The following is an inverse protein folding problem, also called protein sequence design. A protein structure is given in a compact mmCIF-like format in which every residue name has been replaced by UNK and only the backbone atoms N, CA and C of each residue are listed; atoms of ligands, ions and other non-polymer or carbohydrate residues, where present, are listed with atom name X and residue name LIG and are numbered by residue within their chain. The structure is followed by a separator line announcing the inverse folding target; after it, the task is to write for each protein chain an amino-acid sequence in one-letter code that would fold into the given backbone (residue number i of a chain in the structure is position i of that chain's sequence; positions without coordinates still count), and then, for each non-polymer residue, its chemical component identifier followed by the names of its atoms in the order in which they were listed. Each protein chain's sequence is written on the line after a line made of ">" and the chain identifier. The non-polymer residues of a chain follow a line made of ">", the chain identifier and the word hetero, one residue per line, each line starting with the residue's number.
data_IF_122791468178
#
_entry.id   IF_122791468178
#
_cell.length_a   1.000
_cell.length_b   1.000
_cell.length_c   1.000
_cell.angle_alpha   90.00
_cell.angle_beta   90.00
_cell.angle_gamma   90.00
#
_symmetry.space_group_name_H-M   'P 1'
#
loop_
_entity.id
_entity.type
_entity.pdbx_description
1 polymer ?
#
# COMPACT_ATOMS: atom_id res chain seq x y z
N UNK A 1 -5.84 -6.29 0.09
CA UNK A 1 -4.93 -7.37 0.21
C UNK A 1 -5.32 -8.69 0.84
N UNK A 2 -5.37 -9.71 0.93
CA UNK A 2 -5.86 -11.01 1.68
C UNK A 2 -4.86 -11.78 2.01
N UNK A 3 -3.16 -11.62 2.16
CA UNK A 3 -2.64 -12.87 3.05
C UNK A 3 -2.45 -12.29 3.82
N UNK A 4 -2.10 -10.78 4.44
CA UNK A 4 -1.46 -9.94 5.70
C UNK A 4 -2.67 -10.21 7.16
N UNK A 5 -3.92 -10.15 6.56
CA UNK A 5 -5.23 -10.23 7.83
C UNK A 5 -4.75 -11.51 8.77
N UNK A 6 -4.71 -12.93 8.10
CA UNK A 6 -4.30 -13.71 8.68
C UNK A 6 -3.27 -14.20 9.79
N UNK A 7 -2.08 -13.42 9.25
CA UNK A 7 -0.59 -13.33 10.78
C UNK A 7 -1.48 -12.33 11.70
N UNK A 8 -2.16 -11.41 11.56
CA UNK A 8 -3.01 -10.47 13.00
C UNK A 8 -3.80 -12.18 13.79
N UNK A 9 -4.67 -12.52 12.65
CA UNK A 9 -5.59 -13.86 13.97
C UNK A 9 -5.04 -14.78 14.17
N UNK A 10 -3.67 -15.24 13.52
CA UNK A 10 -2.66 -16.26 14.19
C UNK A 10 -2.41 -15.69 15.35
N UNK A 11 -1.26 -14.79 15.56
CA UNK A 11 -0.93 -14.14 16.42
C UNK A 11 -2.08 -13.75 17.63
N UNK A 12 -3.36 -13.76 17.07
CA UNK A 12 -4.51 -13.39 18.19
C UNK A 12 -4.65 -14.68 19.10
N UNK A 13 -4.27 -15.75 18.33
CA UNK A 13 -5.06 -17.34 18.67
C UNK A 13 -6.46 -17.00 18.07
N UNK A 14 -7.00 -17.04 17.11
CA UNK A 14 -8.32 -16.69 16.36
C UNK A 14 -8.81 -18.02 14.78
N UNK A 15 -7.34 -18.43 15.05
CA UNK A 15 -7.64 -19.48 13.91
C UNK A 15 -7.64 -20.83 14.62
N UNK A 16 -8.94 -21.65 14.43
CA UNK A 16 -8.90 -23.04 14.59
C UNK A 16 -7.99 -24.36 12.93
N UNK A 17 -8.00 -23.31 12.49
CA UNK A 17 -7.09 -24.41 11.25
C UNK A 17 -6.15 -23.63 10.65
N UNK A 18 -5.46 -23.60 9.39
CA UNK A 18 -4.36 -22.83 9.23
C UNK A 18 -4.66 -22.39 8.36
N UNK A 19 -4.40 -20.95 8.13
CA UNK A 19 -4.08 -19.70 6.94
C UNK A 19 -4.78 -20.14 6.13
N UNK A 20 -6.16 -19.43 4.82
CA UNK A 20 -6.24 -20.34 3.37
C UNK A 20 -5.44 -19.79 2.56
N UNK A 21 -4.23 -18.53 3.17
CA UNK A 21 -2.98 -18.18 2.43
C UNK A 21 -1.66 -18.62 3.16
N UNK A 22 -1.34 -19.33 3.05
CA UNK A 22 0.41 -19.32 3.90
C UNK A 22 1.46 -19.75 2.90
N UNK A 23 2.46 -19.03 3.31
CA UNK A 23 3.58 -18.85 2.47
C UNK A 23 4.96 -20.39 3.08
N UNK A 24 4.06 -21.11 3.65
CA UNK A 24 5.17 -21.85 4.30
C UNK A 24 6.35 -23.04 3.53
N UNK A 25 7.33 -23.26 2.92
CA UNK A 25 8.09 -23.67 2.22
C UNK A 25 7.48 -23.55 0.37
N UNK A 26 6.98 -22.29 0.29
CA UNK A 26 7.00 -21.76 -0.99
C UNK A 26 7.89 -20.91 -1.39
N UNK A 27 7.74 -20.42 -2.50
CA UNK A 27 8.81 -19.53 -3.48
C UNK A 27 8.12 -18.39 -3.21
N UNK A 28 8.10 -16.91 -2.68
CA UNK A 28 7.10 -16.03 -2.66
C UNK A 28 7.80 -15.11 -3.65
N UNK A 29 7.00 -14.58 -4.30
CA UNK A 29 7.69 -12.99 -5.02
C UNK A 29 6.57 -12.23 -4.45
N UNK A 30 6.89 -10.72 -4.08
CA UNK A 30 6.18 -9.79 -3.71
C UNK A 30 6.34 -8.57 -5.01
N UNK A 31 5.20 -8.56 -5.33
CA UNK A 31 5.03 -6.96 -6.25
C UNK A 31 4.94 -6.07 -5.60
N UNK A 32 6.06 -4.54 -4.91
CA UNK A 32 6.06 -3.63 -4.68
C UNK A 32 6.89 -3.43 -3.96
N UNK A 33 7.52 -2.09 -3.72
CA UNK A 33 8.90 -2.48 -2.37
C UNK A 33 8.14 -1.35 -1.38
N UNK A 34 6.73 -1.04 -1.14
CA UNK A 34 6.09 -0.03 -0.03
C UNK A 34 6.24 -0.98 1.22
N UNK A 35 5.79 -0.02 2.18
CA UNK A 35 5.87 -0.68 4.00
C UNK A 35 4.73 -2.38 3.59
N UNK A 36 3.22 -1.92 2.76
CA UNK A 36 2.93 -3.35 2.68
C UNK A 36 3.51 -4.12 2.08
N UNK A 37 4.74 -4.22 0.97
CA UNK A 37 5.65 -5.43 0.80
C UNK A 37 6.62 -5.51 1.70
N UNK A 38 6.75 -5.05 2.86
CA UNK A 38 7.56 -5.12 4.02
C UNK A 38 7.24 -5.89 4.91
N UNK A 39 5.82 -5.70 4.88
CA UNK A 39 5.18 -6.64 5.72
C UNK A 39 4.81 -8.07 5.56
N UNK A 40 4.83 -7.69 3.94
CA UNK A 40 4.56 -9.24 3.09
C UNK A 40 6.06 -9.78 3.50
N UNK A 41 6.61 -9.26 3.49
CA UNK A 41 8.19 -10.14 3.26
C UNK A 41 8.38 -10.43 4.57
N UNK A 42 8.22 -9.93 5.74
CA UNK A 42 8.20 -10.28 6.94
C UNK A 42 7.43 -11.11 7.56
N UNK A 43 6.01 -11.18 7.12
CA UNK A 43 4.88 -12.89 7.17
C UNK A 43 5.17 -13.66 6.65
N UNK A 44 6.23 -13.79 5.24
CA UNK A 44 6.31 -14.99 4.13
C UNK A 44 7.53 -15.71 4.94
N UNK A 45 8.74 -14.52 5.69
CA UNK A 45 10.27 -15.55 6.20
C UNK A 45 9.37 -16.29 7.49
N UNK A 46 8.44 -15.52 8.65
CA UNK A 46 8.18 -15.88 9.88
C UNK A 46 7.65 -17.14 9.79
N UNK A 47 6.42 -17.18 8.53
CA UNK A 47 5.94 -18.77 7.52
C UNK A 47 6.51 -19.41 7.73
N UNK A 48 7.90 -19.57 7.30
CA UNK A 48 9.33 -20.64 6.57
C UNK A 48 8.75 -20.73 5.43
N UNK A 49 8.60 -19.72 4.50
CA UNK A 49 8.92 -19.46 2.99
C UNK A 49 10.30 -20.04 2.61
N UNK A 50 10.39 -21.00 1.48
CA UNK A 50 12.02 -21.28 0.86
C UNK A 50 12.61 -20.58 0.16
N UNK A 51 12.04 -18.99 0.41
CA UNK A 51 12.32 -18.45 -0.37
C UNK A 51 11.62 -16.99 -0.83
N UNK A 52 11.94 -15.59 -0.97
CA UNK A 52 10.98 -14.56 -0.56
C UNK A 52 12.02 -13.54 -1.63
N UNK A 53 11.76 -12.78 -2.56
CA UNK A 53 12.04 -12.33 -3.85
C UNK A 53 10.93 -10.81 -3.90
N UNK A 54 11.12 -9.53 -3.37
CA UNK A 54 10.87 -8.58 -3.45
C UNK A 54 11.04 -7.64 -4.68
N UNK A 55 10.38 -7.32 -5.52
CA UNK A 55 10.29 -6.77 -6.86
C UNK A 55 9.56 -5.25 -7.31
N UNK A 56 10.94 -4.07 -6.93
CA UNK A 56 10.80 -2.94 -7.24
C UNK A 56 10.50 -1.92 -9.06
N UNK A 57 9.98 -1.47 -9.48
CA UNK A 57 9.98 -0.99 -10.75
C UNK A 57 10.59 0.19 -10.56
N UNK A 58 11.00 1.05 -9.02
CA UNK A 58 11.75 2.23 -9.17
C UNK A 58 13.18 2.13 -9.18
N UNK A 59 14.09 2.62 -9.88
CA UNK A 59 15.64 2.17 -9.23
C UNK A 59 15.39 2.24 -7.56
N UNK A 60 16.60 1.71 -7.01
CA UNK A 60 17.42 1.64 -5.47
C UNK A 60 17.85 3.02 -5.40
N UNK A 61 16.66 3.60 -4.29
CA UNK A 61 17.20 4.56 -3.86
C UNK A 61 18.24 5.22 -3.40
N UNK A 62 18.74 6.25 -2.69
CA UNK A 62 20.19 6.69 -2.74
C UNK A 62 20.37 6.50 -1.22
N UNK A 63 21.57 5.91 -0.78
CA UNK A 63 21.94 5.83 0.83
C UNK A 63 21.74 6.51 1.83
N UNK A 64 22.11 8.21 0.66
CA UNK A 64 22.28 9.58 1.49
C UNK A 64 20.72 10.45 1.04
N UNK A 65 20.37 11.52 1.53
CA UNK A 65 19.37 12.35 1.37
C UNK A 65 19.92 13.46 0.17
N UNK A 66 18.73 12.84 -0.80
CA UNK A 66 19.07 13.83 -1.99
C UNK A 66 19.39 15.51 -1.28
N UNK A 67 20.38 16.26 -2.24
CA UNK A 67 20.37 18.07 -2.27
C UNK A 67 19.19 18.58 -2.45
N UNK A 68 18.34 17.87 -3.14
CA UNK A 68 16.86 18.63 -4.00
C UNK A 68 16.15 17.75 -3.02
N UNK A 69 15.89 17.39 -2.03
CA UNK A 69 15.13 16.99 -0.94
C UNK A 69 15.50 17.21 0.57
N UNK A 70 15.44 18.44 0.80
CA UNK A 70 15.44 19.25 1.82
C UNK A 70 14.82 19.45 2.97
N UNK A 71 15.07 18.92 4.14
CA UNK A 71 14.25 19.14 5.70
C UNK A 71 13.40 20.63 5.43
N UNK A 72 12.65 20.37 5.54
CA UNK A 72 11.69 19.45 6.27
C UNK A 72 10.73 18.59 4.94
N UNK A 73 11.33 18.39 3.92
CA UNK A 73 10.79 17.05 2.84
C UNK A 73 11.04 15.60 3.30
N UNK A 74 10.20 15.19 3.12
CA UNK A 74 10.25 13.39 3.02
C UNK A 74 11.29 13.46 1.69
N UNK A 75 12.60 12.77 2.50
CA UNK A 75 13.19 12.06 1.21
C UNK A 75 13.30 10.71 0.66
N UNK A 76 13.24 10.57 -0.27
CA UNK A 76 13.75 9.65 -1.13
C UNK A 76 15.05 8.85 -0.74
N UNK A 77 15.35 7.77 0.36
CA UNK A 77 16.81 7.39 0.44
C UNK A 77 16.26 5.83 0.78
N UNK A 78 17.54 5.16 1.03
CA UNK A 78 17.32 3.50 0.89
C UNK A 78 16.67 3.19 2.51
N UNK A 79 15.80 2.65 2.54
CA UNK A 79 15.01 2.13 4.15
C UNK A 79 15.63 0.81 3.67
N UNK A 80 16.10 0.30 5.11
CA UNK A 80 16.12 -1.44 5.59
C UNK A 80 15.47 -1.06 6.66
N UNK A 81 13.92 -1.87 6.80
CA UNK A 81 12.83 -2.29 7.72
C UNK A 81 13.39 -3.40 8.33
N UNK A 82 12.83 -3.89 9.74
CA UNK A 82 13.42 -4.80 10.25
C UNK A 82 12.96 -6.37 9.58
N UNK A 83 12.19 -6.39 8.64
CA UNK A 83 11.68 -7.27 8.00
C UNK A 83 12.86 -7.52 6.83
N UNK A 84 13.00 -6.91 6.48
CA UNK A 84 14.60 -6.64 5.12
C UNK A 84 15.57 -7.32 6.04
N UNK A 85 15.89 -6.94 7.15
CA UNK A 85 17.15 -8.04 8.28
C UNK A 85 17.10 -8.86 8.06
N UNK A 86 15.61 -9.69 8.25
CA UNK A 86 15.41 -10.78 8.93
C UNK A 86 15.86 -11.78 7.12
N UNK A 87 15.74 -11.21 6.14
CA UNK A 87 16.60 -11.83 5.19
C UNK A 87 15.39 -11.53 3.79
N UNK A 88 15.38 -12.16 2.57
CA UNK A 88 14.99 -12.18 1.31
C UNK A 88 16.01 -11.56 0.37
N UNK A 89 15.81 -11.32 -0.83
CA UNK A 89 16.20 -10.46 -1.39
C UNK A 89 15.46 -9.39 -2.01
N UNK A 90 16.12 -8.43 -2.73
CA UNK A 90 15.31 -7.19 -3.15
C UNK A 90 15.82 -6.81 -4.68
N UNK A 91 15.00 -6.76 -5.69
CA UNK A 91 15.49 -6.60 -7.10
C UNK A 91 14.52 -4.90 -7.52
N UNK A 92 15.34 -4.29 -7.89
CA UNK A 92 14.46 -3.02 -8.37
C UNK A 92 15.06 -2.85 -9.89
N UNK A 93 14.77 -1.59 -10.66
CA UNK A 93 14.36 -1.41 -11.69
C UNK A 93 13.53 -2.31 -12.56
N UNK A 94 12.99 -3.32 -11.96
CA UNK A 94 12.41 -4.50 -12.82
C UNK A 94 10.71 -4.31 -12.89
N UNK A 95 10.14 -4.72 -14.33
CA UNK A 95 8.60 -4.78 -14.88
C UNK A 95 8.86 -6.39 -14.50
N UNK A 96 7.06 -6.43 -13.91
CA UNK A 96 6.59 -7.91 -13.90
C UNK A 96 5.92 -7.76 -15.38
N UNK A 97 6.68 -9.01 -16.36
CA UNK A 97 5.93 -9.12 -17.78
C UNK A 97 4.74 -9.99 -17.31
N UNK A 98 4.64 -11.52 -17.37
CA UNK A 98 4.07 -12.35 -16.86
C UNK A 98 3.86 -13.66 -16.18
N UNK A 99 2.60 -13.69 -15.50
CA UNK A 99 2.88 -15.04 -14.44
C UNK A 99 2.68 -16.37 -15.34
N UNK A 100 3.56 -17.50 -15.19
CA UNK A 100 4.12 -18.73 -15.68
C UNK A 100 2.86 -19.81 -14.93
N UNK A 101 2.68 -20.62 -15.15
CA UNK A 101 1.49 -21.59 -14.80
C UNK A 101 1.60 -22.81 -15.45
N UNK A 102 1.64 -24.36 -14.73
CA UNK A 102 1.56 -25.64 -15.23
C UNK A 102 0.02 -25.80 -15.90
N UNK A 103 -0.08 -27.10 -16.68
CA UNK A 103 -1.30 -27.28 -17.00
C UNK A 103 -2.54 -27.57 -15.71
N UNK A 104 -2.19 -27.71 -14.69
CA UNK A 104 -3.11 -27.58 -13.59
C UNK A 104 -3.27 -26.26 -13.20
N UNK A 105 -3.05 -24.91 -13.98
CA UNK A 105 -3.46 -23.33 -13.25
C UNK A 105 -2.51 -23.36 -12.29
N UNK A 106 -1.68 -23.91 -11.96
CA UNK A 106 -1.18 -23.98 -10.49
C UNK A 106 0.72 -22.68 -11.27
N UNK A 107 1.10 -21.32 -10.10
CA UNK A 107 2.24 -20.86 -10.66
C UNK A 107 2.86 -21.41 -10.72
N UNK A 108 4.06 -21.46 -11.48
CA UNK A 108 5.14 -22.22 -11.58
C UNK A 108 6.35 -20.85 -11.52
N UNK A 109 6.30 -19.52 -12.05
CA UNK A 109 6.98 -18.59 -12.14
C UNK A 109 6.81 -17.05 -12.31
N UNK A 110 7.24 -16.33 -12.65
CA UNK A 110 7.01 -14.90 -12.98
C UNK A 110 8.04 -14.19 -13.95
N UNK A 111 7.90 -14.14 -15.04
CA UNK A 111 8.75 -13.33 -15.81
C UNK A 111 8.85 -11.92 -15.88
N UNK A 112 10.02 -11.47 -16.08
CA UNK A 112 10.22 -10.12 -15.61
C UNK A 112 11.54 -9.25 -16.29
N UNK A 113 11.54 -7.87 -16.52
CA UNK A 113 12.49 -7.61 -17.37
C UNK A 113 13.23 -6.36 -16.83
N UNK A 114 14.45 -6.20 -17.00
CA UNK A 114 15.03 -4.72 -16.34
C UNK A 114 13.94 -3.70 -17.17
N UNK A 115 13.91 -1.95 -15.93
CA UNK A 115 13.38 -1.26 -16.51
C UNK A 115 14.41 0.08 -16.49
N UNK A 116 14.42 1.32 -17.19
CA UNK A 116 14.78 2.28 -16.74
C UNK A 116 13.82 3.39 -16.86
N UNK A 117 13.66 4.60 -15.99
CA UNK A 117 12.66 5.70 -16.41
C UNK A 117 13.66 6.63 -17.06
N UNK A 118 12.67 6.77 -18.13
CA UNK A 118 13.18 7.54 -19.02
C UNK A 118 11.84 8.92 -19.59
N UNK A 119 12.08 9.68 -19.02
CA UNK A 119 10.83 11.36 -19.51
C UNK A 119 9.75 10.53 -18.76
N UNK A 120 10.28 10.32 -17.18
CA UNK A 120 8.99 9.99 -16.04
C UNK A 120 8.15 8.74 -16.60
N UNK A 121 8.92 7.95 -17.75
CA UNK A 121 7.90 6.32 -18.14
C UNK A 121 8.83 5.18 -18.31
N UNK A 122 8.38 3.88 -17.16
CA UNK A 122 9.34 3.12 -17.41
C UNK A 122 9.62 2.11 -18.89
N UNK A 123 10.88 2.29 -19.30
CA UNK A 123 10.94 1.72 -20.77
C UNK A 123 11.56 -0.02 -20.21
N UNK A 124 10.93 -0.62 -20.73
CA UNK A 124 11.81 -2.26 -20.74
C UNK A 124 13.32 -2.07 -21.34
N UNK A 125 14.31 -2.97 -20.97
CA UNK A 125 15.68 -3.32 -21.82
C UNK A 125 15.35 -4.55 -22.43
N UNK A 126 15.15 -4.15 -23.61
CA UNK A 126 15.17 -5.75 -24.59
C UNK A 126 16.36 -6.70 -24.00
N UNK A 127 16.16 -8.10 -24.33
CA UNK A 127 17.55 -9.18 -23.81
C UNK A 127 17.82 -9.33 -22.44
N UNK A 128 16.91 -8.31 -21.15
CA UNK A 128 17.35 -8.36 -19.93
C UNK A 128 15.54 -9.61 -19.32
N UNK A 129 15.19 -10.29 -20.26
CA UNK A 129 13.75 -11.19 -19.57
C UNK A 129 14.60 -12.28 -18.77
N UNK A 130 14.17 -12.52 -17.65
CA UNK A 130 14.41 -13.35 -16.76
C UNK A 130 13.27 -13.91 -16.23
N UNK A 131 13.24 -15.62 -15.66
CA UNK A 131 12.22 -16.17 -14.81
C UNK A 131 12.64 -16.16 -13.99
N UNK A 132 12.05 -15.88 -12.77
CA UNK A 132 11.50 -15.84 -11.24
C UNK A 132 10.90 -17.39 -10.95
N UNK A 133 11.34 -18.03 -10.40
CA UNK A 133 10.74 -19.36 -10.22
C UNK A 133 9.38 -18.94 -9.03
N UNK A 134 8.43 -19.06 -8.64
CA UNK A 134 7.33 -18.85 -7.38
C UNK A 134 6.31 -19.66 -7.42
N UNK A 135 6.02 -19.85 -6.26
CA UNK A 135 4.69 -20.76 -5.41
C UNK A 135 3.76 -19.63 -5.23
N UNK A 136 3.91 -18.84 -4.85
CA UNK A 136 2.61 -17.87 -4.25
C UNK A 136 3.63 -16.37 -4.55
N UNK A 137 2.36 -15.78 -5.37
CA UNK A 137 2.84 -14.08 -5.53
C UNK A 137 1.71 -13.35 -4.79
N UNK A 138 2.30 -12.46 -4.22
CA UNK A 138 1.75 -11.00 -3.10
C UNK A 138 1.67 -9.88 -4.26
N UNK A 139 1.08 -9.23 -4.12
CA UNK A 139 0.72 -7.69 -5.16
C UNK A 139 0.54 -6.52 -3.98
N UNK A 140 1.65 -6.24 -3.75
CA UNK A 140 1.76 -5.26 -2.80
C UNK A 140 1.94 -3.99 -3.57
N UNK A 141 0.85 -3.44 -4.78
CA UNK A 141 1.29 -2.62 -5.61
C UNK A 141 0.42 -0.66 -5.05
N UNK A 142 0.61 -1.08 -3.52
CA UNK A 142 -0.68 0.25 -3.12
C UNK A 142 -2.32 0.35 -3.67
N UNK A 143 -2.85 1.00 -3.14
CA UNK A 143 -4.55 1.18 -3.12
C UNK A 143 -4.95 2.32 -3.69
N UNK A 144 -5.56 2.23 -5.06
CA UNK A 144 -6.80 3.45 -5.61
C UNK A 144 -7.94 3.96 -4.79
N UNK A 145 -7.87 3.27 -3.68
CA UNK A 145 -9.49 4.31 -2.81
C UNK A 145 -10.04 2.93 -1.64
N UNK A 146 -11.20 3.16 -1.53
CA UNK A 146 -11.91 2.57 -0.61
C UNK A 146 -12.93 1.18 -1.54
N UNK A 147 -13.02 0.28 -1.18
CA UNK A 147 -13.44 -0.73 -1.64
C UNK A 147 -14.75 -0.34 -1.87
N UNK A 148 -15.40 -0.45 -3.18
CA UNK A 148 -17.11 -0.27 -3.74
C UNK A 148 -18.00 -0.90 -2.82
N UNK A 149 -18.27 -0.97 -1.81
CA UNK A 149 -19.22 -1.76 -1.12
C UNK A 149 -20.71 -1.18 -1.22
N UNK A 150 -21.43 -1.91 -1.37
CA UNK A 150 -22.90 -1.63 -1.07
C UNK A 150 -23.33 0.01 -0.43
N UNK A 151 -23.10 -0.20 0.63
CA UNK A 151 -23.22 0.95 1.82
C UNK A 151 -22.59 2.04 0.99
N UNK A 152 -21.50 2.41 0.21
CA UNK A 152 -21.49 3.45 -0.46
C UNK A 152 -22.20 4.08 -1.76
N UNK A 153 -22.76 2.84 -2.14
CA UNK A 153 -23.63 2.88 -3.26
C UNK A 153 -24.95 3.13 -2.72
N UNK A 154 -25.57 2.77 -1.43
CA UNK A 154 -26.29 3.12 -1.15
C UNK A 154 -26.81 4.48 -0.23
N UNK A 155 -25.55 5.07 -0.01
CA UNK A 155 -25.30 6.30 1.06
C UNK A 155 -24.88 7.35 -0.68
N UNK A 156 -24.80 7.17 -2.14
CA UNK A 156 -24.68 7.37 -2.48
C UNK A 156 -23.34 8.98 -2.63
N UNK A 157 -22.39 8.31 -2.30
CA UNK A 157 -21.19 9.18 -1.97
C UNK A 157 -20.53 9.36 -3.03
N UNK A 158 -20.10 10.19 -3.30
CA UNK A 158 -19.39 11.25 -5.00
C UNK A 158 -17.74 10.57 -4.65
N UNK A 159 -17.26 10.12 -5.41
CA UNK A 159 -16.26 9.98 -5.90
C UNK A 159 -14.76 10.97 -6.40
N UNK A 160 -13.56 10.93 -6.26
CA UNK A 160 -12.76 12.14 -7.27
C UNK A 160 -12.39 11.03 -8.13
N UNK A 161 -11.45 11.52 -9.16
CA UNK A 161 -11.03 11.11 -10.19
C UNK A 161 -9.97 10.00 -9.65
N UNK A 162 -9.61 9.97 -8.52
CA UNK A 162 -8.50 8.92 -8.07
C UNK A 162 -9.14 7.83 -7.24
N UNK A 163 -10.64 7.45 -7.27
CA UNK A 163 -11.21 6.80 -6.69
C UNK A 163 -11.29 6.76 -4.98
N UNK A 164 -10.99 8.00 -4.55
CA UNK A 164 -10.96 8.64 -3.20
C UNK A 164 -12.86 9.20 -2.77
N UNK A 165 -12.87 8.75 -1.90
CA UNK A 165 -14.58 9.69 -1.22
C UNK A 165 -14.45 11.23 -0.92
N UNK A 166 -15.53 11.74 -1.66
CA UNK A 166 -15.65 13.11 -1.91
C UNK A 166 -15.82 13.71 -0.29
N UNK A 167 -15.48 14.62 -0.16
CA UNK A 167 -16.03 15.84 1.30
C UNK A 167 -15.46 17.38 0.89
N UNK A 168 -16.81 17.86 1.82
CA UNK A 168 -16.45 19.54 1.92
C UNK A 168 -15.12 20.00 3.15
N UNK A 169 -14.64 21.31 3.27
CA UNK A 169 -14.23 21.43 4.18
C UNK A 169 -14.40 21.30 5.63
N UNK A 170 -15.59 20.64 6.03
CA UNK A 170 -15.59 19.76 7.18
C UNK A 170 -16.00 18.86 6.81
N UNK A 171 -15.36 18.02 6.27
CA UNK A 171 -15.02 16.28 6.19
C UNK A 171 -16.37 16.09 5.93
N UNK A 172 -17.45 16.57 5.34
CA UNK A 172 -19.18 15.74 5.50
C UNK A 172 -18.86 15.37 3.95
N UNK A 173 -19.82 14.20 3.57
CA UNK A 173 -19.89 14.09 2.33
C UNK A 173 -21.06 14.69 1.28
N UNK A 174 -20.99 14.89 0.30
CA UNK A 174 -22.15 15.07 -0.37
C UNK A 174 -23.77 14.28 0.20
N UNK A 175 -23.66 13.38 0.89
CA UNK A 175 -24.63 12.79 1.76
C UNK A 175 -24.94 13.93 3.46
N UNK A 176 -25.88 13.96 3.42
CA UNK A 176 -26.23 14.90 5.07
C UNK A 176 -25.39 14.38 6.15
N UNK A 177 -24.67 14.30 7.13
CA UNK A 177 -24.08 13.61 8.03
C UNK A 177 -23.91 12.42 8.11
N UNK A 178 -22.80 12.23 7.06
CA UNK A 178 -21.94 10.88 6.47
C UNK A 178 -20.41 12.04 6.24
N UNK A 179 -19.69 11.72 6.91
CA UNK A 179 -18.33 12.53 7.11
C UNK A 179 -16.88 10.97 6.62
N UNK A 180 -15.99 11.59 6.26
CA UNK A 180 -14.97 10.98 5.41
C UNK A 180 -13.69 11.65 5.74
N UNK A 181 -12.48 10.80 6.69
CA UNK A 181 -11.79 10.91 7.19
C UNK A 181 -10.34 9.72 6.93
N UNK A 182 -8.66 10.07 7.11
CA UNK A 182 -8.30 9.46 6.35
C UNK A 182 -8.35 8.41 4.73
N UNK A 183 -7.18 7.94 4.78
CA UNK A 183 -7.14 7.13 3.24
C UNK A 183 -8.15 6.96 2.64
N UNK A 184 -9.58 6.55 3.24
CA UNK A 184 -10.97 7.10 2.09
C UNK A 184 -10.84 8.34 1.23
N UNK A 185 -10.80 9.22 1.82
CA UNK A 185 -10.87 10.99 1.21
C UNK A 185 -9.51 10.93 0.95
N UNK A 186 -8.19 10.63 1.36
CA UNK A 186 -6.81 11.64 1.41
C UNK A 186 -5.99 10.55 0.48
N UNK A 187 -6.23 8.90 0.27
CA UNK A 187 -5.44 7.96 -0.29
C UNK A 187 -4.69 8.07 0.64
N UNK A 188 -3.82 6.69 -0.22
CA UNK A 188 -2.66 6.07 1.01
C UNK A 188 -1.91 7.11 1.93
N UNK A 189 -1.88 7.30 3.08
CA UNK A 189 -1.13 8.13 3.79
C UNK A 189 -0.70 7.12 5.31
N UNK A 190 0.04 8.43 5.74
CA UNK A 190 0.83 7.84 7.15
C UNK A 190 -0.33 7.80 8.19
N UNK A 191 -0.46 6.88 9.43
CA UNK A 191 -1.29 6.78 10.79
C UNK A 191 -1.72 8.42 11.02
N UNK A 192 -0.17 9.05 10.96
CA UNK A 192 -0.67 10.87 11.72
C UNK A 192 -1.90 11.48 11.06
N UNK A 193 -1.83 11.38 9.59
CA UNK A 193 -2.83 12.03 8.48
C UNK A 193 -3.74 11.60 9.13
N UNK A 194 -4.37 10.17 9.28
CA UNK A 194 -5.44 9.76 9.41
C UNK A 194 -6.13 9.99 10.76
N UNK A 195 -5.53 10.05 11.97
CA UNK A 195 -5.55 10.51 13.23
C UNK A 195 -5.70 11.60 12.81
N UNK A 196 -4.89 12.90 12.80
CA UNK A 196 -5.42 14.34 12.36
C UNK A 196 -6.78 14.53 11.81
N UNK A 197 -6.93 13.93 10.27
CA UNK A 197 -7.78 14.28 9.71
C UNK A 197 -9.47 13.50 10.49
N UNK A 198 -8.87 12.36 11.25
CA UNK A 198 -10.26 12.28 12.19
C UNK A 198 -10.40 12.73 13.32
N UNK A 199 -9.93 13.75 13.87
CA UNK A 199 -9.78 14.66 14.76
C UNK A 199 -10.81 15.63 14.23
N UNK A 200 -10.74 16.37 12.75
CA UNK A 200 -10.88 17.52 12.08
C UNK A 200 -12.39 17.05 11.55
N UNK A 201 -12.86 15.75 11.52
CA UNK A 201 -13.78 15.07 11.28
C UNK A 201 -14.63 14.97 12.36
N UNK A 202 -14.65 14.82 13.18
CA UNK A 202 -14.86 14.94 14.83
C UNK A 202 -15.22 16.16 15.10
N UNK A 203 -14.65 17.42 14.64
CA UNK A 203 -15.22 18.49 14.89
C UNK A 203 -16.63 19.08 13.86
N UNK A 204 -15.89 18.57 12.58
CA UNK A 204 -17.41 18.71 11.68
C UNK A 204 -18.35 18.19 12.10
N UNK A 205 -18.30 16.90 12.42
CA UNK A 205 -19.39 16.16 13.42
C UNK A 205 -20.12 16.71 14.36
N UNK A 206 -19.22 17.41 15.11
CA UNK A 206 -19.69 18.48 16.79
C UNK A 206 -20.59 19.85 15.85
N UNK A 207 -19.94 20.88 14.99
CA UNK A 207 -20.66 21.20 14.36
C UNK A 207 -21.86 21.16 13.93
N UNK A 208 -22.60 19.62 13.01
CA UNK A 208 -23.76 19.34 12.11
C UNK A 208 -24.47 18.90 13.25
N UNK A 209 -24.44 18.61 14.27
CA UNK A 209 -25.20 17.54 15.89
C UNK A 209 -25.68 18.70 16.75
N UNK A 210 -24.36 19.97 16.78
CA UNK A 210 -24.77 21.01 17.84
C UNK A 210 -24.85 22.55 17.44
N UNK A 211 -24.59 22.72 16.24
CA UNK A 211 -24.83 24.11 15.35
C UNK A 211 -23.62 25.06 15.87
N UNK A 212 -22.65 24.62 16.75
CA UNK A 212 -21.72 25.10 16.79
C UNK A 212 -20.18 24.52 17.33
N UNK A 213 -19.07 25.10 16.52
CA UNK A 213 -17.67 24.34 16.30
C UNK A 213 -17.22 24.57 17.52
N UNK A 214 -17.54 23.58 18.39
CA UNK A 214 -16.24 23.86 19.84
C UNK A 214 -14.83 23.02 20.02
N UNK A 215 -15.07 22.00 19.22
CA UNK A 215 -13.97 21.41 18.81
C UNK A 215 -13.03 21.87 17.80
N UNK A 216 -11.62 21.35 18.32
CA UNK A 216 -9.97 22.38 17.39
C UNK A 216 -10.53 21.42 16.15
N UNK A 217 -10.34 22.37 14.71
CA UNK A 217 -9.58 21.51 13.83
C UNK A 217 -8.54 21.64 13.67
N UNK A 218 -7.77 20.11 13.19
CA UNK A 218 -6.38 19.97 13.11
C UNK A 218 -5.85 20.52 12.02
N UNK A 219 -6.35 19.95 10.51
CA UNK A 219 -5.93 19.91 9.32
C UNK A 219 -7.25 19.99 8.45
N UNK A 220 -7.03 20.89 7.25
CA UNK A 220 -8.00 20.83 6.15
C UNK A 220 -7.90 19.61 5.38
N UNK A 221 -8.92 19.45 4.84
CA UNK A 221 -9.19 17.99 3.77
C UNK A 221 -8.12 18.37 2.63
N UNK A 222 -7.58 19.17 2.49
CA UNK A 222 -6.66 19.69 1.15
C UNK A 222 -5.46 19.83 1.59
N UNK A 223 -5.16 19.50 3.29
CA UNK A 223 -3.46 19.73 3.17
C UNK A 223 -2.57 19.06 2.95
N UNK A 224 -1.75 18.86 2.69
CA UNK A 224 -0.57 18.14 1.86
C UNK A 224 0.55 18.27 2.70
N UNK A 225 1.46 17.11 2.60
CA UNK A 225 2.85 16.99 2.74
C UNK A 225 3.95 18.48 2.15
N UNK A 226 4.80 18.79 2.60
CA UNK A 226 5.49 19.51 1.85
C UNK A 226 6.74 18.50 1.07
N UNK A 227 6.15 19.24 -0.46
CA UNK A 227 6.97 17.93 -2.16
C UNK A 227 7.92 19.02 -1.95
N UNK A 228 8.85 18.46 -3.09
CA UNK A 228 9.78 19.27 -3.67
C UNK A 228 9.77 18.76 -5.53
#
# INVERSE_FOLDING_TARGET
>A
MEYLPWGNKESLGELDQEAPINAKGKRVVILGGGDTGADCLGTALRQGAASVTQLEIMPRPSDERPVGQPWPTYPMIYRVASAHEEGGERIYSVATKEFLGNEKNELTGIQISEVKLVDGRFEEIPGTEEVIEADLVLLAMGFTGPERSPLLTQLEIDVDERGNLNRDENFMSNTPGVFIAGDAGRGQSLIVWAIAEGRSAAAGVDAYLSGQARLPVTISPSAKSLTV
#
